data_IF_764615087119
#
_entry.id   IF_764615087119
#
_cell.length_a   1.000
_cell.length_b   1.000
_cell.length_c   1.000
_cell.angle_alpha   90.00
_cell.angle_beta   90.00
_cell.angle_gamma   90.00
#
_symmetry.space_group_name_H-M   'P 1'
#
loop_
_entity.id
_entity.type
_entity.pdbx_description
1 polymer ?
#
# COMPACT_ATOMS: atom_id res chain seq x y z
N UNK A 1 -39.64 -20.58 -10.93
CA UNK A 1 -38.60 -19.45 -9.99
C UNK A 1 -37.19 -19.90 -9.82
N UNK A 2 -36.38 -19.72 -10.59
CA UNK A 2 -34.65 -20.42 -10.21
C UNK A 2 -34.01 -19.00 -9.15
N UNK A 3 -33.06 -19.59 -8.57
CA UNK A 3 -32.81 -19.15 -7.01
C UNK A 3 -32.17 -17.99 -7.42
N UNK A 4 -31.79 -17.26 -6.57
CA UNK A 4 -30.52 -16.21 -6.73
C UNK A 4 -29.19 -16.79 -6.69
N UNK A 5 -28.54 -15.85 -8.39
CA UNK A 5 -27.43 -16.19 -8.45
C UNK A 5 -26.57 -14.90 -7.41
N UNK A 6 -25.89 -15.63 -6.27
CA UNK A 6 -25.12 -15.03 -5.56
C UNK A 6 -23.92 -15.22 -5.74
N UNK A 7 -23.33 -15.25 -6.84
CA UNK A 7 -21.77 -15.56 -6.91
C UNK A 7 -21.15 -14.43 -6.24
N UNK A 8 -21.08 -13.83 -4.91
CA UNK A 8 -20.55 -13.05 -4.64
C UNK A 8 -18.78 -13.25 -5.51
N UNK A 9 -18.06 -11.87 -5.90
CA UNK A 9 -17.50 -11.93 -6.42
C UNK A 9 -15.76 -11.24 -5.54
N UNK A 10 -15.81 -12.46 -5.30
CA UNK A 10 -14.16 -12.68 -4.32
C UNK A 10 -13.38 -12.28 -4.91
N UNK A 11 -13.23 -11.64 -6.05
CA UNK A 11 -11.93 -11.17 -6.58
C UNK A 11 -10.43 -10.65 -5.75
N UNK A 12 -9.60 -12.09 -6.01
CA UNK A 12 -8.59 -12.28 -4.81
C UNK A 12 -7.21 -11.42 -5.11
N UNK A 13 -7.67 -10.09 -5.97
CA UNK A 13 -6.66 -9.31 -6.44
C UNK A 13 -5.52 -8.26 -5.63
N UNK A 14 -6.38 -8.43 -3.73
CA UNK A 14 -6.13 -7.76 -3.17
C UNK A 14 -4.65 -8.04 -1.97
N UNK A 15 -4.72 -9.74 -1.80
CA UNK A 15 -4.31 -10.25 -0.91
C UNK A 15 -2.75 -10.36 -0.74
N UNK A 16 -2.25 -10.35 -2.03
CA UNK A 16 -1.18 -10.03 -2.12
C UNK A 16 0.09 -9.40 -1.68
N UNK A 17 -1.12 -7.95 -2.05
CA UNK A 17 -0.23 -6.61 -1.13
C UNK A 17 -0.31 -6.25 0.15
N UNK A 18 -0.81 -7.07 0.83
CA UNK A 18 -0.70 -6.79 2.23
C UNK A 18 0.47 -7.40 2.74
N UNK A 19 0.32 -8.82 2.37
CA UNK A 19 1.40 -9.92 2.80
C UNK A 19 2.72 -9.14 2.62
N UNK A 20 3.01 -8.48 1.09
CA UNK A 20 4.09 -8.07 0.59
C UNK A 20 4.56 -6.80 1.34
N UNK A 21 3.27 -5.85 1.91
CA UNK A 21 3.63 -4.80 2.84
C UNK A 21 4.24 -5.25 4.29
N UNK A 22 3.74 -6.17 4.52
CA UNK A 22 4.30 -6.67 6.21
C UNK A 22 5.70 -7.22 6.52
N UNK A 23 5.93 -7.93 5.53
CA UNK A 23 7.51 -8.56 5.22
C UNK A 23 7.89 -6.88 4.95
N UNK A 24 7.88 -5.99 4.47
CA UNK A 24 8.94 -4.93 4.20
C UNK A 24 9.09 -4.02 5.36
N UNK A 25 7.18 -4.58 6.13
CA UNK A 25 7.86 -3.77 7.16
C UNK A 25 8.55 -4.09 8.69
N UNK A 26 8.12 -5.30 8.63
CA UNK A 26 9.14 -6.20 9.51
C UNK A 26 11.13 -6.53 9.15
N UNK A 27 11.10 -6.71 7.65
CA UNK A 27 12.63 -5.84 7.68
C UNK A 27 13.04 -4.63 7.98
N UNK A 28 12.16 -3.43 7.91
CA UNK A 28 12.71 -2.42 8.18
C UNK A 28 12.51 -1.95 9.49
N UNK A 29 11.81 -2.78 10.39
CA UNK A 29 11.86 -2.75 12.19
C UNK A 29 13.29 -3.31 12.56
N UNK A 30 13.35 -5.16 11.71
CA UNK A 30 14.45 -6.12 11.99
C UNK A 30 15.59 -4.92 12.16
N UNK A 31 15.74 -4.05 10.89
CA UNK A 31 17.09 -3.10 10.62
C UNK A 31 17.20 -2.37 11.25
N UNK A 32 15.83 -1.49 11.46
CA UNK A 32 16.41 -0.07 12.58
C UNK A 32 16.71 -0.69 14.24
N UNK A 33 16.08 -1.56 14.30
CA UNK A 33 16.74 -2.29 15.47
C UNK A 33 17.76 -2.69 16.13
N UNK A 34 18.60 -3.29 14.80
CA UNK A 34 19.67 -3.60 14.27
C UNK A 34 20.41 -2.76 14.72
N UNK A 35 20.39 -1.70 14.08
CA UNK A 35 21.61 -0.64 13.49
C UNK A 35 21.36 0.55 14.59
N UNK A 36 20.07 0.87 14.74
CA UNK A 36 19.91 1.90 15.77
C UNK A 36 19.71 1.22 17.12
N UNK A 37 19.20 0.23 17.26
CA UNK A 37 18.79 0.12 18.29
C UNK A 37 17.00 0.35 18.66
N UNK A 38 16.28 1.34 17.61
CA UNK A 38 14.90 1.88 17.80
C UNK A 38 13.99 0.90 16.97
N UNK A 39 12.63 0.79 18.05
CA UNK A 39 11.83 -0.49 17.90
C UNK A 39 11.24 0.75 17.72
N UNK A 40 10.18 0.24 16.21
CA UNK A 40 8.64 1.13 15.26
C UNK A 40 7.94 0.14 15.54
N UNK A 41 6.87 0.79 15.36
CA UNK A 41 5.37 0.31 15.51
C UNK A 41 5.00 -0.16 14.38
N UNK A 42 4.80 -1.80 13.84
CA UNK A 42 4.75 -2.05 12.61
C UNK A 42 2.66 -2.18 12.63
N UNK A 43 2.12 -2.14 13.24
CA UNK A 43 0.98 -1.76 13.57
C UNK A 43 0.83 -0.13 13.19
N UNK A 44 1.11 0.59 13.55
CA UNK A 44 1.22 2.02 13.00
C UNK A 44 1.90 2.42 11.58
N UNK A 45 2.86 1.49 11.21
CA UNK A 45 3.52 1.55 9.95
C UNK A 45 2.35 1.24 8.54
N UNK A 46 1.94 0.20 8.93
CA UNK A 46 0.54 -0.29 8.22
C UNK A 46 -0.66 0.42 8.48
N UNK A 47 -0.78 1.02 9.01
CA UNK A 47 -2.12 1.85 9.40
C UNK A 47 -2.05 3.08 8.78
N UNK A 48 -1.92 4.28 9.70
CA UNK A 48 -1.63 5.57 9.01
C UNK A 48 -0.14 5.82 8.31
N UNK A 49 -0.32 6.97 7.21
CA UNK A 49 0.49 7.08 6.22
C UNK A 49 1.72 8.15 6.32
N UNK A 50 0.99 8.83 7.65
CA UNK A 50 1.46 9.79 8.28
C UNK A 50 2.90 9.45 9.13
N UNK A 51 2.67 8.34 9.87
CA UNK A 51 3.46 7.84 10.52
C UNK A 51 4.64 6.52 9.56
N UNK A 52 4.18 6.20 9.00
CA UNK A 52 5.21 5.67 7.78
C UNK A 52 6.01 6.64 7.09
N UNK A 53 5.39 7.91 6.86
CA UNK A 53 6.46 8.78 6.37
C UNK A 53 7.78 9.41 6.93
N UNK A 54 7.06 9.52 8.26
CA UNK A 54 7.95 9.81 9.78
C UNK A 54 9.44 8.70 9.50
N UNK A 55 8.51 7.36 9.66
CA UNK A 55 10.05 6.42 9.75
C UNK A 55 10.89 5.90 8.28
N UNK A 56 10.33 6.18 7.32
CA UNK A 56 10.74 6.68 5.85
C UNK A 56 11.81 7.54 5.96
N UNK A 57 11.39 8.76 6.65
CA UNK A 57 12.20 10.06 6.53
C UNK A 57 13.46 9.97 7.54
N UNK A 58 12.98 9.12 8.75
CA UNK A 58 14.16 8.75 9.45
C UNK A 58 15.11 7.65 8.84
N UNK A 59 14.97 6.96 8.71
CA UNK A 59 15.39 5.51 7.81
C UNK A 59 16.23 6.74 6.56
N UNK A 60 16.08 7.17 5.73
CA UNK A 60 16.69 8.34 5.19
C UNK A 60 17.77 9.27 5.59
N UNK A 61 17.64 9.59 7.03
CA UNK A 61 18.65 10.10 7.69
C UNK A 61 19.63 9.32 8.09
N UNK A 62 19.26 8.36 8.47
CA UNK A 62 20.28 7.40 9.19
C UNK A 62 21.54 6.74 8.35
N UNK A 63 21.30 7.53 7.20
CA UNK A 63 22.39 6.60 5.84
C UNK A 63 23.01 5.38 5.55
N UNK A 64 21.72 4.76 5.88
CA UNK A 64 22.08 3.13 5.61
C UNK A 64 20.83 2.55 3.80
N UNK A 65 21.65 2.67 3.11
CA UNK A 65 21.28 2.45 1.67
C UNK A 65 20.27 1.04 1.60
N UNK A 66 20.52 0.54 2.45
CA UNK A 66 19.32 -1.06 2.48
C UNK A 66 18.24 -0.27 3.28
N UNK A 67 18.12 -0.11 4.07
CA UNK A 67 17.20 0.69 4.72
C UNK A 67 16.31 2.14 3.70
N UNK A 68 17.14 2.41 3.17
CA UNK A 68 16.72 3.32 2.07
C UNK A 68 15.73 2.68 0.99
N UNK A 69 16.42 1.91 0.43
CA UNK A 69 15.73 0.66 -0.56
C UNK A 69 14.57 0.14 -0.07
N UNK A 70 14.24 -0.55 1.05
CA UNK A 70 13.49 -0.82 1.94
C UNK A 70 12.09 0.07 1.60
N UNK A 71 12.53 1.01 2.18
CA UNK A 71 11.87 2.16 2.51
C UNK A 71 10.72 3.13 1.24
N UNK A 72 11.53 3.14 0.03
CA UNK A 72 11.41 3.29 -1.06
C UNK A 72 10.21 2.06 -1.27
N UNK A 73 10.41 0.99 -1.60
CA UNK A 73 9.82 -0.32 -2.02
C UNK A 73 8.60 -0.35 -1.26
N UNK A 74 8.44 -0.02 0.34
CA UNK A 74 7.24 -0.01 1.08
C UNK A 74 6.28 1.06 0.69
N UNK A 75 6.92 2.36 0.69
CA UNK A 75 6.41 3.65 -0.38
C UNK A 75 5.54 3.46 -1.35
N UNK A 76 6.13 2.78 -2.23
CA UNK A 76 5.56 2.19 -3.75
C UNK A 76 4.71 1.18 -3.29
N UNK A 77 4.72 0.50 -2.86
CA UNK A 77 3.67 -0.84 -2.28
C UNK A 77 2.82 -0.16 -1.64
N UNK A 78 2.71 1.41 -0.99
CA UNK A 78 1.23 1.51 0.30
C UNK A 78 0.77 2.61 -0.85
N UNK A 79 1.34 3.60 -2.00
CA UNK A 79 0.79 4.20 -2.67
C UNK A 79 0.37 3.50 -4.09
N UNK A 80 0.15 2.25 -4.46
CA UNK A 80 -0.36 1.37 -5.32
C UNK A 80 -1.36 0.92 -4.44
N UNK A 81 -1.64 0.25 -3.76
CA UNK A 81 -2.73 -0.11 -2.57
C UNK A 81 -3.40 1.08 -2.53
N UNK A 82 -3.62 2.33 -2.41
CA UNK A 82 -4.02 4.14 -2.43
C UNK A 82 -4.72 4.35 -3.33
N UNK A 83 -4.01 3.92 -4.67
CA UNK A 83 -4.62 4.37 -5.70
C UNK A 83 -5.53 2.97 -6.36
N UNK A 84 -5.12 2.25 -6.22
CA UNK A 84 -6.13 1.03 -5.96
C UNK A 84 -7.44 1.41 -5.71
N UNK A 85 -7.48 1.67 -4.08
CA UNK A 85 -8.71 2.20 -3.38
C UNK A 85 -9.42 3.31 -4.15
N UNK A 86 -8.58 3.91 -4.12
CA UNK A 86 -9.40 5.34 -5.21
C UNK A 86 -9.95 4.89 -6.75
N UNK A 87 -9.63 4.48 -7.65
CA UNK A 87 -10.05 3.97 -9.13
C UNK A 87 -11.21 3.70 -8.92
N UNK A 88 -12.65 3.40 -7.98
CA UNK A 88 -13.67 3.48 -8.56
C UNK A 88 -14.42 4.51 -9.05
N UNK A 89 -14.08 5.66 -8.62
CA UNK A 89 -14.98 6.39 -9.57
C UNK A 89 -14.93 6.73 -10.92
N UNK A 90 -13.48 7.65 -10.96
CA UNK A 90 -12.81 7.95 -11.88
C UNK A 90 -13.05 6.75 -13.57
N UNK A 91 -13.33 5.71 -13.38
CA UNK A 91 -13.13 4.85 -14.48
C UNK A 91 -14.94 5.06 -14.83
N UNK A 92 -15.79 5.67 -13.90
CA UNK A 92 -17.02 5.58 -14.73
C UNK A 92 -17.10 7.34 -14.89
N UNK A 93 -16.32 8.80 -14.98
CA UNK A 93 -16.47 9.81 -15.29
C UNK A 93 -16.12 9.45 -16.39
N UNK A 94 -14.85 8.82 -16.75
CA UNK A 94 -14.16 8.85 -18.07
C UNK A 94 -15.43 7.94 -18.88
N UNK A 95 -16.11 7.30 -18.57
CA UNK A 95 -16.77 6.22 -19.61
C UNK A 95 -17.96 6.52 -19.98
N UNK A 96 -18.62 7.66 -18.86
CA UNK A 96 -20.01 8.95 -19.27
C UNK A 96 -19.39 9.67 -20.31
N UNK A 97 -18.17 10.30 -19.96
CA UNK A 97 -17.95 11.53 -21.45
C UNK A 97 -17.41 11.04 -22.29
N UNK A 98 -17.00 9.61 -22.64
CA UNK A 98 -16.73 8.85 -23.83
C UNK A 98 -17.96 8.84 -24.89
N UNK A 99 -19.02 8.78 -23.72
CA UNK A 99 -20.23 7.90 -24.76
C UNK A 99 -21.15 9.22 -25.31
N UNK A 100 -20.99 10.23 -24.46
CA UNK A 100 -21.16 12.10 -25.12
C UNK A 100 -20.78 12.33 -26.32
N UNK A 101 -19.63 11.48 -26.86
CA UNK A 101 -18.66 12.24 -27.69
C UNK A 101 -19.60 11.41 -28.90
N UNK A 102 -19.70 9.99 -28.84
CA UNK A 102 -20.15 9.19 -29.90
C UNK A 102 -21.81 9.51 -30.27
N UNK A 103 -22.36 10.74 -29.82
CA UNK A 103 -23.26 10.93 -30.36
C UNK A 103 -23.38 12.52 -31.19
#
# INVERSE_FOLDING_TARGET
>A
MPTVTDHVSINPTTSTHDGQRLVLVHRIHALLLHEMGEDIDINLMLGPAEYARAVMSLCRASGNPELAGLAEDFLRSSRAQAQQSLRPASRYAAQLAQQQQQQ
#
